data_IF_718775345655
#
_entry.id   IF_718775345655
#
_cell.length_a   1.000
_cell.length_b   1.000
_cell.length_c   1.000
_cell.angle_alpha   90.00
_cell.angle_beta   90.00
_cell.angle_gamma   90.00
#
_symmetry.space_group_name_H-M   'P 1'
#
loop_
_entity.id
_entity.type
_entity.pdbx_description
1 polymer ?
#
# COMPACT_ATOMS: atom_id res chain seq x y z
N UNK A 1 79.69 6.76 40.08
CA UNK A 1 78.99 7.57 39.63
C UNK A 1 78.11 7.09 38.35
N UNK A 2 76.63 6.66 38.78
CA UNK A 2 75.94 6.24 37.62
C UNK A 2 75.03 6.66 37.71
N UNK A 3 74.59 7.15 35.86
CA UNK A 3 73.41 8.32 36.16
C UNK A 3 72.16 7.38 35.25
N UNK A 4 71.14 6.78 36.31
CA UNK A 4 69.92 6.48 35.67
C UNK A 4 68.55 7.51 35.26
N UNK A 5 69.09 7.15 33.65
CA UNK A 5 67.74 7.66 33.04
C UNK A 5 66.69 7.00 32.82
N UNK A 6 65.57 7.54 33.66
CA UNK A 6 63.93 6.81 33.47
C UNK A 6 63.13 7.53 32.61
N UNK A 7 62.97 6.49 31.44
CA UNK A 7 61.94 7.17 30.29
C UNK A 7 60.45 6.59 30.36
N UNK A 8 60.24 7.75 30.99
CA UNK A 8 58.29 8.20 30.93
C UNK A 8 57.78 7.40 29.66
N UNK A 9 57.07 6.46 29.62
CA UNK A 9 56.40 5.96 28.21
C UNK A 9 54.75 6.46 28.52
N UNK A 10 54.73 7.67 27.70
CA UNK A 10 52.83 7.78 27.51
C UNK A 10 52.17 6.98 26.96
N UNK A 11 51.31 6.34 27.79
CA UNK A 11 50.39 5.70 26.79
C UNK A 11 49.17 6.81 26.33
N UNK A 12 49.30 6.84 24.74
CA UNK A 12 47.95 7.59 24.37
C UNK A 12 47.11 6.80 24.56
N UNK A 13 45.90 7.67 25.06
CA UNK A 13 44.44 6.59 24.61
C UNK A 13 43.75 7.47 23.64
N UNK A 14 43.40 6.23 22.39
CA UNK A 14 43.00 6.66 21.51
C UNK A 14 41.38 6.50 22.02
N UNK A 15 41.11 7.68 21.86
CA UNK A 15 39.56 7.65 22.21
C UNK A 15 38.63 7.58 20.63
N UNK A 16 38.07 6.24 20.42
CA UNK A 16 37.31 5.87 18.85
C UNK A 16 36.03 6.61 19.37
N UNK A 17 35.31 7.25 18.94
CA UNK A 17 34.30 7.80 18.85
C UNK A 17 33.15 6.71 18.37
N UNK A 18 32.56 6.49 19.44
CA UNK A 18 31.32 5.64 19.24
C UNK A 18 30.67 5.75 18.17
N UNK A 19 30.41 5.15 17.36
CA UNK A 19 29.36 5.34 16.14
C UNK A 19 28.12 5.13 17.38
N UNK A 20 26.98 6.13 17.30
CA UNK A 20 25.92 5.68 17.95
C UNK A 20 24.71 5.06 16.37
N UNK A 21 25.14 3.82 16.52
CA UNK A 21 24.62 3.22 15.64
C UNK A 21 22.76 3.49 16.35
N UNK A 22 22.10 4.21 15.69
CA UNK A 22 20.33 4.38 15.30
C UNK A 22 19.84 2.71 15.32
N UNK A 23 19.29 2.42 16.60
CA UNK A 23 18.53 1.59 16.21
C UNK A 23 17.18 1.82 15.06
N UNK A 24 17.32 1.03 14.25
CA UNK A 24 16.29 0.85 13.17
C UNK A 24 15.09 0.88 14.19
N UNK A 25 13.81 2.04 13.86
CA UNK A 25 12.48 1.61 14.79
C UNK A 25 12.04 0.42 14.36
N UNK A 26 11.07 -0.72 14.66
CA UNK A 26 10.70 -1.56 14.65
C UNK A 26 9.77 -1.45 13.49
N UNK A 27 9.18 -2.32 12.31
CA UNK A 27 8.25 -2.10 11.73
C UNK A 27 6.92 -1.90 12.36
N UNK A 28 6.08 -1.34 11.88
CA UNK A 28 4.52 -1.13 12.14
C UNK A 28 3.85 -2.47 12.10
N UNK A 29 4.38 -3.55 10.98
CA UNK A 29 3.49 -4.76 10.93
C UNK A 29 4.42 -5.65 10.46
N UNK A 30 5.15 -5.33 9.62
CA UNK A 30 6.38 -6.02 8.91
C UNK A 30 6.39 -7.57 8.64
N UNK A 31 7.03 -8.54 8.35
CA UNK A 31 7.12 -9.35 7.38
C UNK A 31 5.61 -10.34 8.05
N UNK A 32 4.73 -10.96 7.39
CA UNK A 32 3.67 -11.85 7.42
C UNK A 32 4.64 -12.92 8.09
N UNK A 33 3.82 -13.67 9.24
CA UNK A 33 4.18 -15.33 9.52
C UNK A 33 3.46 -15.49 9.50
N UNK A 34 3.56 -16.99 9.76
CA UNK A 34 2.51 -18.63 9.34
C UNK A 34 2.22 -17.88 7.74
N UNK A 35 0.68 -18.31 7.99
CA UNK A 35 -0.86 -17.92 6.75
C UNK A 35 -0.83 -16.59 7.05
N UNK A 36 -0.27 -15.79 8.08
CA UNK A 36 -1.41 -14.45 7.78
C UNK A 36 -0.42 -13.58 6.16
N UNK A 37 -1.13 -12.73 5.32
CA UNK A 37 -0.43 -11.33 4.58
C UNK A 37 -0.41 -10.40 5.50
N UNK A 38 0.30 -9.53 4.75
CA UNK A 38 0.80 -8.30 5.47
C UNK A 38 0.18 -7.80 3.58
N UNK A 39 -0.62 -7.23 3.90
CA UNK A 39 -1.55 -5.93 2.88
C UNK A 39 -0.94 -4.53 3.10
N UNK A 40 -0.73 -3.86 2.19
CA UNK A 40 -0.62 -2.22 2.18
C UNK A 40 -1.39 -1.93 0.75
N UNK A 41 -2.25 -1.05 1.55
CA UNK A 41 -2.69 0.08 0.17
C UNK A 41 -1.81 1.37 0.19
N UNK A 42 -1.75 2.00 -1.13
CA UNK A 42 -0.05 3.22 -0.61
C UNK A 42 -0.34 4.34 -1.76
N UNK A 43 -1.17 4.81 -1.82
CA UNK A 43 -0.97 6.15 -2.93
C UNK A 43 0.72 6.90 -2.69
N UNK A 44 1.56 5.93 -3.95
CA UNK A 44 3.06 6.33 -4.38
C UNK A 44 2.61 8.39 -4.17
N UNK A 45 2.08 8.94 -4.74
CA UNK A 45 2.00 9.98 -5.08
C UNK A 45 2.76 10.19 -6.40
N UNK A 46 2.52 10.44 -7.89
CA UNK A 46 3.18 10.45 -9.22
C UNK A 46 4.11 11.07 -8.80
N UNK A 47 5.59 10.38 -9.71
CA UNK A 47 7.06 11.12 -9.87
C UNK A 47 6.74 12.83 -10.08
N UNK A 48 7.58 13.81 -9.21
CA UNK A 48 7.58 14.80 -10.17
C UNK A 48 8.70 15.43 -9.71
N UNK A 49 9.03 16.71 -10.34
CA UNK A 49 10.56 17.13 -9.82
C UNK A 49 10.50 18.36 -8.88
N UNK A 50 9.02 18.56 -8.49
CA UNK A 50 8.82 19.70 -7.67
C UNK A 50 9.48 19.17 -6.30
N UNK A 51 10.81 20.15 -5.99
CA UNK A 51 11.20 20.30 -4.06
C UNK A 51 10.36 21.15 -3.29
N UNK A 52 10.04 20.67 -2.70
CA UNK A 52 11.46 19.64 -1.71
C UNK A 52 10.48 17.95 -1.77
N UNK A 53 9.49 17.64 -2.35
CA UNK A 53 8.79 16.33 -2.60
C UNK A 53 8.93 15.61 -3.42
N UNK A 54 10.01 16.17 -4.78
CA UNK A 54 10.20 15.79 -5.64
C UNK A 54 10.58 14.05 -5.55
N UNK A 55 10.45 13.00 -6.52
CA UNK A 55 10.60 11.80 -6.37
C UNK A 55 12.24 11.13 -6.03
N UNK A 56 12.74 12.20 -6.26
CA UNK A 56 13.71 11.69 -6.34
C UNK A 56 14.75 12.02 -4.80
N UNK A 57 13.72 13.21 -4.40
CA UNK A 57 13.72 13.07 -2.37
C UNK A 57 13.36 12.17 -2.06
N UNK A 58 11.82 11.64 -2.65
CA UNK A 58 11.47 10.62 -1.65
C UNK A 58 11.39 9.14 -1.96
N UNK A 59 11.99 8.94 -2.72
CA UNK A 59 12.51 7.60 -3.13
C UNK A 59 13.38 6.79 -2.03
N UNK A 60 14.05 7.26 -1.86
CA UNK A 60 14.74 6.65 -0.52
C UNK A 60 14.00 6.34 0.95
N UNK A 61 13.28 7.16 1.12
CA UNK A 61 12.48 7.29 2.40
C UNK A 61 11.43 6.34 1.94
N UNK A 62 11.01 5.87 0.56
CA UNK A 62 9.66 4.96 0.24
C UNK A 62 10.35 3.39 0.56
N UNK A 63 12.15 3.70 -0.18
CA UNK A 63 12.50 2.43 0.15
C UNK A 63 13.08 1.90 1.13
N UNK A 64 13.15 2.79 2.23
CA UNK A 64 13.26 2.17 3.36
C UNK A 64 11.84 2.06 4.19
N UNK A 65 10.88 3.09 3.91
CA UNK A 65 10.02 1.42 4.58
C UNK A 65 9.37 1.39 4.07
N UNK A 66 9.52 0.42 2.36
CA UNK A 66 8.88 -0.42 1.98
C UNK A 66 9.68 -1.89 2.52
N UNK A 67 11.58 -1.75 2.09
CA UNK A 67 12.25 -2.96 3.21
C UNK A 67 12.11 -3.04 4.23
N UNK A 68 11.30 -2.19 5.14
CA UNK A 68 10.70 -2.23 6.71
C UNK A 68 9.87 -3.49 6.81
N UNK A 69 8.66 -2.75 6.05
CA UNK A 69 7.69 -3.21 6.03
C UNK A 69 7.47 -4.66 5.54
N UNK A 70 7.64 -4.91 4.35
CA UNK A 70 7.94 -6.03 3.33
C UNK A 70 6.41 -6.90 3.37
N UNK A 71 5.67 -6.00 3.01
CA UNK A 71 4.16 -6.58 2.55
C UNK A 71 3.83 -7.37 1.63
N UNK A 72 3.29 -8.67 1.74
CA UNK A 72 2.91 -9.57 1.13
C UNK A 72 2.53 -9.08 -0.14
N UNK A 73 1.54 -8.26 -0.20
CA UNK A 73 1.00 -7.67 -0.79
C UNK A 73 0.88 -6.19 -0.85
N UNK A 74 0.90 -4.99 -2.15
CA UNK A 74 0.81 -3.83 -2.27
C UNK A 74 0.06 -3.40 -2.95
N UNK A 75 -1.15 -2.65 -2.77
CA UNK A 75 -1.46 -1.87 -4.02
C UNK A 75 -1.23 -0.45 -3.88
N UNK A 76 -0.99 -0.07 -5.52
CA UNK A 76 -0.44 0.92 -5.29
C UNK A 76 -1.13 2.36 -6.13
N UNK A 77 -1.15 3.38 -5.71
CA UNK A 77 -2.19 4.49 -6.79
C UNK A 77 -1.20 5.67 -7.03
N UNK A 78 -1.41 6.01 -8.32
CA UNK A 78 -0.38 7.36 -8.99
C UNK A 78 1.14 7.01 -9.53
N UNK A 79 1.30 5.47 -9.12
CA UNK A 79 2.78 5.31 -10.07
C UNK A 79 2.76 5.29 -10.96
N UNK A 80 3.73 6.37 -11.50
CA UNK A 80 4.06 6.46 -13.37
C UNK A 80 5.07 5.01 -13.45
N UNK A 81 5.35 4.18 -14.63
CA UNK A 81 6.51 3.81 -15.35
C UNK A 81 7.24 3.97 -14.43
N UNK A 82 8.04 4.64 -14.75
CA UNK A 82 9.84 4.64 -14.46
C UNK A 82 9.71 4.58 -12.62
N UNK A 83 8.78 5.31 -12.18
CA UNK A 83 8.53 5.66 -10.70
C UNK A 83 8.44 3.91 -10.15
N UNK A 84 7.61 2.93 -10.81
CA UNK A 84 6.91 1.83 -10.38
C UNK A 84 8.47 0.77 -10.47
N UNK A 85 9.11 1.20 -11.66
CA UNK A 85 10.50 0.21 -12.00
C UNK A 85 12.01 0.68 -10.92
N UNK A 86 11.60 2.28 -10.46
CA UNK A 86 12.87 2.23 -9.43
C UNK A 86 12.08 1.74 -8.18
N UNK A 87 11.04 1.45 -7.76
CA UNK A 87 10.72 0.67 -6.20
C UNK A 87 10.58 -0.80 -6.93
N UNK A 88 10.51 -1.39 -7.72
CA UNK A 88 10.99 -2.81 -8.17
C UNK A 88 12.07 -3.16 -7.68
N UNK A 89 13.65 -2.10 -8.51
CA UNK A 89 15.06 -2.10 -8.28
C UNK A 89 15.10 -2.26 -6.18
N UNK A 90 14.51 -1.25 -5.79
CA UNK A 90 14.86 -0.73 -4.21
C UNK A 90 13.98 -2.17 -3.72
N UNK A 91 13.18 -2.59 -3.88
CA UNK A 91 12.54 -3.67 -3.25
C UNK A 91 12.91 -5.26 -3.44
N UNK A 92 13.17 -6.16 -2.21
CA UNK A 92 13.97 -7.54 -2.77
C UNK A 92 13.55 -7.96 -3.92
N UNK A 93 14.46 -8.76 -4.68
CA UNK A 93 14.55 -9.45 -5.83
C UNK A 93 13.40 -10.03 -6.06
N UNK A 94 12.70 -10.71 -4.78
CA UNK A 94 11.23 -11.80 -4.50
C UNK A 94 10.08 -10.88 -4.92
N UNK A 95 10.12 -9.53 -5.07
CA UNK A 95 9.30 -8.82 -5.66
C UNK A 95 8.79 -9.16 -6.79
N UNK A 96 7.78 -8.89 -7.66
CA UNK A 96 7.27 -8.79 -8.52
C UNK A 96 5.69 -7.87 -8.86
N UNK A 97 5.52 -7.53 -10.13
CA UNK A 97 3.87 -6.14 -10.32
C UNK A 97 3.13 -6.36 -10.85
N UNK A 98 1.77 -6.47 -11.04
CA UNK A 98 1.26 -6.75 -12.19
C UNK A 98 0.43 -5.42 -12.53
N UNK A 99 0.13 -4.81 -13.31
CA UNK A 99 -0.40 -3.37 -13.72
C UNK A 99 -0.04 -3.01 -15.58
N UNK A 100 -1.16 -1.71 -15.31
CA UNK A 100 -1.26 -1.29 -16.77
C UNK A 100 -0.99 0.44 -16.46
N UNK A 101 -0.47 0.86 -17.55
CA UNK A 101 -0.81 2.68 -16.76
C UNK A 101 -2.45 2.88 -17.61
N UNK A 102 -3.63 3.85 -16.88
CA UNK A 102 -4.35 4.05 -17.31
C UNK A 102 -4.75 4.50 -18.54
N UNK A 103 -3.88 5.06 -19.05
CA UNK A 103 -4.07 5.60 -20.47
C UNK A 103 -3.41 4.26 -21.85
N UNK A 104 -3.39 3.65 -21.23
CA UNK A 104 -2.86 2.14 -22.08
C UNK A 104 -1.41 1.96 -21.87
N UNK A 105 -0.72 0.64 -21.75
CA UNK A 105 0.54 0.71 -22.05
C UNK A 105 1.33 1.20 -20.30
N UNK A 106 2.20 1.54 -21.13
CA UNK A 106 2.95 2.43 -19.80
C UNK A 106 2.53 3.59 -19.52
N UNK A 107 1.73 4.08 -20.28
CA UNK A 107 0.86 5.39 -20.47
C UNK A 107 0.42 5.84 -18.50
N UNK A 108 0.66 7.04 -18.36
CA UNK A 108 -0.22 8.07 -17.36
C UNK A 108 0.55 7.32 -15.48
N UNK A 109 -0.43 7.22 -14.81
CA UNK A 109 -0.56 6.36 -13.69
C UNK A 109 -1.00 5.25 -13.24
N UNK A 110 -0.54 4.59 -12.90
CA UNK A 110 -0.99 2.66 -12.88
C UNK A 110 -1.63 2.66 -11.19
N UNK A 111 -2.44 1.54 -11.56
CA UNK A 111 -3.39 0.96 -10.02
C UNK A 111 -2.63 -0.15 -9.81
N UNK A 112 -0.93 -0.61 -9.82
CA UNK A 112 -0.24 -1.53 -9.80
C UNK A 112 -0.65 -2.52 -8.23
N UNK A 113 0.25 -3.44 -8.36
CA UNK A 113 -0.25 -4.47 -7.58
C UNK A 113 0.93 -5.28 -7.36
N UNK A 114 2.19 -5.23 -6.28
CA UNK A 114 3.34 -5.71 -6.07
C UNK A 114 2.97 -6.71 -4.81
N UNK A 115 3.59 -7.79 -5.38
CA UNK A 115 3.31 -9.37 -4.73
C UNK A 115 4.76 -9.82 -4.21
N UNK A 116 5.17 -10.20 -3.25
CA UNK A 116 6.51 -11.66 -2.71
C UNK A 116 5.33 -12.99 -3.80
N UNK A 117 6.44 -12.96 -4.78
CA UNK A 117 6.76 -14.35 -5.47
C UNK A 117 7.08 -15.46 -5.16
N UNK A 118 7.86 -15.09 -3.57
CA UNK A 118 7.88 -16.86 -3.34
C UNK A 118 7.07 -17.12 -2.17
N UNK A 119 5.68 -16.66 -2.45
CA UNK A 119 4.66 -16.91 -1.30
C UNK A 119 3.42 -17.27 -2.75
N UNK A 120 3.20 -16.03 -3.80
CA UNK A 120 2.33 -15.65 -4.58
C UNK A 120 2.26 -16.13 -5.76
N UNK A 121 1.30 -16.62 -5.93
CA UNK A 121 1.75 -17.19 -7.44
C UNK A 121 0.14 -16.23 -8.65
N UNK A 122 0.47 -15.20 -9.29
CA UNK A 122 -0.66 -15.15 -10.09
C UNK A 122 -1.54 -16.14 -11.27
N UNK A 123 -2.63 -16.11 -10.60
CA UNK A 123 -3.17 -17.50 -11.69
C UNK A 123 -3.96 -16.61 -12.64
N UNK A 124 -4.70 -15.11 -12.23
CA UNK A 124 -5.63 -14.38 -13.51
C UNK A 124 -5.21 -13.66 -12.75
N UNK A 125 -5.22 -12.07 -14.31
CA UNK A 125 -5.30 -10.98 -13.68
C UNK A 125 -6.18 -10.03 -14.95
N UNK A 126 -6.63 -8.61 -14.96
CA UNK A 126 -6.81 -8.07 -15.74
C UNK A 126 -7.44 -6.54 -15.31
N UNK A 127 -7.67 -5.70 -16.40
CA UNK A 127 -7.90 -4.49 -15.60
C UNK A 127 -9.42 -3.71 -16.12
N UNK A 128 -10.01 -2.73 -15.84
CA UNK A 128 -10.89 -2.27 -16.35
C UNK A 128 -11.20 -0.89 -16.27
N UNK A 129 -11.76 0.00 -16.86
CA UNK A 129 -11.99 1.28 -16.57
C UNK A 129 -13.09 1.61 -15.92
N UNK A 130 -13.02 2.56 -14.82
CA UNK A 130 -13.99 3.21 -13.68
C UNK A 130 -15.00 4.28 -15.24
N UNK A 131 -16.08 3.77 -15.61
CA UNK A 131 -17.08 4.72 -16.57
C UNK A 131 -17.98 3.70 -17.12
N UNK A 132 -18.69 3.60 -17.94
CA UNK A 132 -19.90 3.01 -18.62
C UNK A 132 -19.50 2.14 -19.55
N UNK A 133 -18.26 2.54 -20.31
CA UNK A 133 -17.61 1.47 -21.15
C UNK A 133 -16.39 0.77 -20.57
N UNK A 134 -16.35 -0.10 -19.14
CA UNK A 134 -15.23 -0.64 -18.21
C UNK A 134 -14.36 -1.55 -19.06
N UNK A 135 -14.44 -1.75 -20.58
CA UNK A 135 -13.50 -2.87 -21.39
C UNK A 135 -12.87 -1.80 -22.13
N UNK A 136 -13.23 -0.38 -22.25
CA UNK A 136 -12.52 0.75 -23.29
C UNK A 136 -11.37 1.24 -22.27
N UNK A 137 -10.13 1.30 -23.18
CA UNK A 137 -8.85 1.69 -22.67
C UNK A 137 -9.18 3.00 -22.38
N UNK A 138 -8.60 3.87 -21.39
CA UNK A 138 -8.86 5.10 -21.02
C UNK A 138 -10.11 6.28 -21.41
N UNK A 139 -11.07 5.22 -21.29
CA UNK A 139 -12.39 5.78 -20.71
C UNK A 139 -12.92 6.27 -19.49
N UNK A 140 -13.79 7.15 -19.95
CA UNK A 140 -14.02 8.33 -18.95
C UNK A 140 -15.34 8.67 -18.84
N UNK A 141 -16.21 8.31 -18.20
CA UNK A 141 -17.53 8.93 -17.78
C UNK A 141 -17.96 9.73 -16.21
N UNK A 142 -19.24 9.73 -16.18
CA UNK A 142 -19.86 10.54 -14.98
C UNK A 142 -19.09 11.23 -14.21
N UNK A 143 -18.56 12.55 -15.22
CA UNK A 143 -18.46 13.85 -14.90
C UNK A 143 -16.72 13.53 -14.13
N UNK A 144 -15.89 13.08 -14.28
CA UNK A 144 -14.67 12.91 -14.01
C UNK A 144 -13.61 13.65 -14.83
N UNK A 145 -12.65 14.26 -14.49
CA UNK A 145 -11.49 14.77 -15.64
C UNK A 145 -10.39 13.93 -16.30
N UNK A 146 -9.96 12.69 -15.08
CA UNK A 146 -8.91 12.08 -14.96
C UNK A 146 -9.90 10.23 -15.11
N UNK A 147 -8.59 9.79 -15.83
CA UNK A 147 -9.01 8.52 -16.46
C UNK A 147 -9.02 7.99 -15.26
N UNK A 148 -9.49 7.09 -14.62
CA UNK A 148 -9.82 5.68 -13.72
C UNK A 148 -10.18 4.32 -13.64
N UNK A 149 -9.26 3.76 -12.99
CA UNK A 149 -8.99 2.04 -13.40
C UNK A 149 -9.40 1.28 -12.23
N UNK A 150 -8.96 -0.10 -12.76
CA UNK A 150 -8.96 -0.79 -11.83
C UNK A 150 -7.75 -1.98 -12.58
N UNK A 151 -6.85 -2.62 -11.30
CA UNK A 151 -6.62 -3.72 -11.71
C UNK A 151 -6.80 -4.97 -10.87
N UNK A 152 -7.18 -5.98 -11.04
CA UNK A 152 -7.14 -7.24 -10.22
C UNK A 152 -6.41 -8.45 -10.38
N UNK A 153 -5.47 -8.63 -9.47
CA UNK A 153 -5.13 -10.39 -9.55
C UNK A 153 -5.83 -11.50 -8.82
N UNK A 154 -5.96 -12.89 -9.33
CA UNK A 154 -5.93 -14.00 -8.81
C UNK A 154 -4.67 -14.51 -7.98
N UNK A 155 -4.14 -14.70 -7.07
CA UNK A 155 -3.29 -15.21 -6.38
C UNK A 155 -3.83 -16.98 -6.53
N UNK A 156 -2.74 -17.75 -6.12
CA UNK A 156 -2.77 -18.79 -5.17
C UNK A 156 -1.94 -18.72 -4.08
N UNK A 157 -1.78 -18.98 -2.90
CA UNK A 157 -0.93 -18.62 -1.93
C UNK A 157 -0.63 -20.05 -1.84
N UNK A 158 0.60 -20.39 -1.81
CA UNK A 158 1.22 -21.41 -1.63
C UNK A 158 1.40 -21.86 0.73
N UNK A 159 1.32 -20.86 0.63
CA UNK A 159 1.78 -21.04 2.26
C UNK A 159 -0.19 -22.11 2.81
N UNK A 160 -1.24 -20.96 2.73
CA UNK A 160 -2.77 -21.58 2.67
C UNK A 160 -2.77 -22.79 2.26
N UNK A 161 -2.37 -22.89 0.52
CA UNK A 161 -2.87 -23.56 -0.22
C UNK A 161 -4.29 -22.85 -0.41
N UNK A 162 -4.35 -21.57 -0.71
CA UNK A 162 -6.03 -21.15 -1.10
C UNK A 162 -5.63 -20.31 -2.37
N UNK A 163 -6.67 -20.19 -2.91
CA UNK A 163 -6.83 -19.12 -4.02
C UNK A 163 -7.73 -17.76 -3.35
N UNK A 164 -7.62 -16.61 -3.63
CA UNK A 164 -7.91 -14.66 -3.23
C UNK A 164 -7.60 -14.38 -4.43
N UNK A 165 -8.57 -12.93 -4.73
CA UNK A 165 -8.26 -12.22 -5.29
C UNK A 165 -8.27 -11.08 -4.44
N UNK A 166 -7.05 -9.90 -5.34
CA UNK A 166 -6.80 -8.93 -4.91
C UNK A 166 -7.16 -7.85 -5.61
N UNK A 167 -7.72 -6.64 -5.75
CA UNK A 167 -8.34 -5.58 -6.69
C UNK A 167 -7.72 -4.50 -6.04
N UNK A 168 -7.33 -3.64 -6.35
CA UNK A 168 -6.51 -2.00 -6.40
C UNK A 168 -7.00 -1.18 -7.41
N UNK A 169 -7.66 0.07 -6.59
CA UNK A 169 -8.45 1.05 -7.56
C UNK A 169 -8.11 2.78 -7.17
N UNK A 170 -7.87 3.65 -7.95
CA UNK A 170 -8.16 4.87 -7.38
C UNK A 170 -9.51 5.27 -7.69
N UNK A 171 -9.93 6.15 -7.00
CA UNK A 171 -11.43 7.09 -7.37
C UNK A 171 -11.34 8.43 -7.51
N UNK A 172 -12.05 8.75 -8.40
CA UNK A 172 -11.70 10.15 -8.78
C UNK A 172 -11.84 11.34 -7.47
N UNK A 173 -11.28 12.51 -7.10
CA UNK A 173 -10.84 13.31 -6.60
C UNK A 173 -11.90 14.69 -6.62
N UNK A 174 -12.58 14.68 -7.49
CA UNK A 174 -13.41 15.85 -7.92
C UNK A 174 -14.41 15.26 -8.05
N UNK A 175 -15.37 14.36 -8.49
CA UNK A 175 -16.51 13.83 -8.81
C UNK A 175 -17.52 13.09 -7.77
N UNK A 176 -18.33 13.37 -6.77
CA UNK A 176 -18.99 12.44 -6.19
C UNK A 176 -19.29 11.47 -6.96
N UNK A 177 -20.74 11.96 -7.91
CA UNK A 177 -20.84 10.94 -8.54
C UNK A 177 -20.13 10.00 -9.20
N UNK A 178 -18.64 10.56 -9.82
CA UNK A 178 -17.99 9.35 -10.40
C UNK A 178 -17.24 8.81 -9.19
N UNK A 179 -17.19 8.65 -7.94
CA UNK A 179 -17.05 7.84 -6.95
C UNK A 179 -18.07 7.03 -6.78
N UNK A 180 -19.44 7.18 -6.52
CA UNK A 180 -19.81 6.11 -5.99
C UNK A 180 -20.53 5.50 -7.38
N UNK A 181 -20.78 5.78 -8.89
CA UNK A 181 -20.79 5.16 -9.75
C UNK A 181 -19.58 4.33 -9.46
N UNK A 182 -18.65 4.53 -9.58
CA UNK A 182 -17.21 3.90 -9.46
C UNK A 182 -17.64 2.42 -8.29
N UNK A 183 -17.84 2.71 -7.15
CA UNK A 183 -17.89 1.77 -6.33
C UNK A 183 -19.11 0.87 -6.42
N UNK A 184 -20.39 1.37 -6.82
CA UNK A 184 -21.05 0.11 -7.67
C UNK A 184 -20.71 -0.82 -9.06
N UNK A 185 -20.04 0.12 -9.58
CA UNK A 185 -18.91 -1.20 -10.42
C UNK A 185 -17.94 -2.04 -10.05
N UNK A 186 -17.63 -1.81 -9.30
CA UNK A 186 -16.50 -2.00 -8.73
C UNK A 186 -17.65 -3.28 -7.74
N UNK A 187 -18.21 -2.98 -7.08
CA UNK A 187 -19.45 -4.18 -6.30
C UNK A 187 -19.31 -5.24 -6.86
N UNK A 188 -20.20 -4.88 -7.65
CA UNK A 188 -20.96 -5.26 -8.80
C UNK A 188 -19.62 -6.59 -9.48
N UNK A 189 -18.43 -5.90 -9.92
CA UNK A 189 -17.36 -6.80 -10.77
C UNK A 189 -16.71 -7.72 -9.69
N UNK A 190 -16.56 -7.54 -8.55
CA UNK A 190 -15.73 -7.98 -7.39
C UNK A 190 -16.91 -9.31 -7.43
N UNK A 191 -18.16 -9.06 -7.06
CA UNK A 191 -19.23 -10.16 -7.54
C UNK A 191 -18.86 -11.28 -8.74
N UNK A 192 -18.56 -11.04 -9.69
CA UNK A 192 -18.73 -11.36 -10.69
C UNK A 192 -16.81 -12.22 -10.95
N UNK A 193 -16.24 -11.63 -11.01
CA UNK A 193 -14.69 -12.40 -10.58
C UNK A 193 -14.09 -12.63 -9.83
N UNK A 194 -14.64 -12.64 -8.24
CA UNK A 194 -14.28 -13.23 -7.46
C UNK A 194 -15.53 -14.30 -6.81
N UNK A 195 -16.66 -15.11 -7.51
CA UNK A 195 -17.29 -15.78 -6.96
C UNK A 195 -16.78 -16.87 -5.91
N UNK A 196 -17.25 -16.65 -4.70
CA UNK A 196 -17.00 -17.74 -3.53
C UNK A 196 -15.54 -17.71 -3.06
N UNK A 197 -15.03 -16.87 -3.87
CA UNK A 197 -13.70 -16.40 -3.34
C UNK A 197 -13.19 -15.39 -2.56
N UNK A 198 -12.45 -15.42 -1.37
CA UNK A 198 -12.16 -14.64 -0.43
C UNK A 198 -10.87 -13.50 -1.26
N UNK A 199 -11.81 -11.91 -0.93
CA UNK A 199 -11.11 -10.79 -1.86
C UNK A 199 -10.48 -9.72 -1.13
N UNK A 200 -9.73 -9.20 -1.34
CA UNK A 200 -8.73 -7.93 -0.47
C UNK A 200 -9.34 -6.75 -1.54
N UNK A 201 -9.75 -5.90 -1.51
CA UNK A 201 -9.93 -4.74 -1.96
C UNK A 201 -8.73 -3.19 -1.53
N UNK A 202 -7.97 -2.72 -2.07
CA UNK A 202 -6.98 -1.92 -1.85
C UNK A 202 -7.55 -0.26 -2.79
N UNK A 203 -7.38 0.57 -2.11
CA UNK A 203 -7.55 1.93 -3.01
C UNK A 203 -7.43 3.22 -2.03
N UNK A 204 -7.06 4.01 -3.18
CA UNK A 204 -7.70 5.37 -2.61
C UNK A 204 -8.60 5.80 -3.32
N UNK A 205 -9.63 6.23 -2.19
CA UNK A 205 -10.93 6.57 -2.75
C UNK A 205 -11.30 7.38 -2.59
N UNK A 206 -10.88 8.44 -2.22
CA UNK A 206 -11.02 9.89 -2.65
C UNK A 206 -12.39 10.31 -1.35
N UNK A 207 -12.92 9.40 -0.71
CA UNK A 207 -13.87 9.78 -0.25
C UNK A 207 -13.61 9.19 1.45
N UNK A 208 -14.62 10.20 2.52
CA UNK A 208 -13.81 9.41 4.15
C UNK A 208 -14.74 7.93 4.12
N UNK A 209 -14.02 7.26 4.58
CA UNK A 209 -14.82 5.80 5.39
C UNK A 209 -15.61 6.42 6.63
N UNK A 210 -16.66 5.33 6.77
CA UNK A 210 -17.75 5.28 7.46
C UNK A 210 -19.11 6.62 7.37
N UNK A 211 -18.52 7.50 6.32
CA UNK A 211 -19.40 9.19 6.41
C UNK A 211 -19.69 9.55 4.79
N UNK A 212 -19.41 8.93 4.03
CA UNK A 212 -19.90 8.92 2.77
C UNK A 212 -21.01 7.76 1.84
N UNK A 213 -21.44 8.88 1.16
CA UNK A 213 -22.50 7.25 0.35
C UNK A 213 -21.41 6.44 -0.33
N UNK A 214 -19.98 6.57 -1.36
CA UNK A 214 -19.39 6.19 -2.10
C UNK A 214 -18.72 4.88 -0.74
N UNK A 215 -18.63 5.11 0.70
CA UNK A 215 -18.36 4.16 1.41
C UNK A 215 -19.98 3.10 1.53
N UNK A 216 -20.80 3.26 1.76
CA UNK A 216 -21.59 2.70 1.82
C UNK A 216 -22.40 1.34 0.76
N UNK A 217 -21.42 2.17 -0.20
CA UNK A 217 -22.24 1.79 -1.40
C UNK A 217 -21.36 0.31 -1.86
N UNK A 218 -20.29 0.57 -1.45
CA UNK A 218 -19.24 -0.79 -1.51
C UNK A 218 -19.50 -1.11 0.27
N UNK A 219 -19.81 -1.08 1.54
CA UNK A 219 -19.79 -2.17 2.01
C UNK A 219 -21.52 -3.09 2.08
N UNK A 220 -21.85 -2.39 1.56
CA UNK A 220 -23.43 -2.58 0.68
C UNK A 220 -23.46 -3.78 -0.30
N UNK A 221 -23.91 -5.23 -0.24
CA UNK A 221 -24.34 -6.09 -1.21
C UNK A 221 -23.00 -6.61 -1.78
N UNK A 222 -21.83 -6.52 -1.12
CA UNK A 222 -20.39 -7.40 -2.05
C UNK A 222 -19.98 -8.26 -0.63
N UNK A 223 -20.42 -8.00 0.44
CA UNK A 223 -20.21 -8.54 1.87
C UNK A 223 -18.43 -8.33 2.20
N UNK A 224 -18.51 -7.00 1.59
CA UNK A 224 -17.30 -5.96 2.01
C UNK A 224 -17.04 -6.18 3.92
N UNK A 225 -15.47 -6.25 4.21
CA UNK A 225 -15.51 -5.52 5.73
C UNK A 225 -14.27 -4.76 5.65
N UNK A 226 -14.70 -3.31 6.56
CA UNK A 226 -13.47 -2.59 6.35
C UNK A 226 -12.73 -3.15 7.62
N UNK A 227 -11.41 -3.27 7.16
CA UNK A 227 -10.10 -3.35 8.20
C UNK A 227 -9.70 -2.87 9.28
N UNK A 228 -10.29 -1.60 8.92
CA UNK A 228 -9.54 -0.69 10.06
C UNK A 228 -10.76 -0.80 11.23
N UNK A 229 -12.03 -1.01 11.32
CA UNK A 229 -12.48 -0.71 12.20
C UNK A 229 -13.02 -2.28 12.75
N UNK A 230 -12.30 -3.28 12.02
CA UNK A 230 -12.70 -4.94 12.26
C UNK A 230 -11.29 -5.34 12.85
N UNK A 231 -9.93 -4.87 12.84
CA UNK A 231 -9.23 -5.42 13.72
C UNK A 231 -8.93 -5.91 14.72
N UNK A 232 -8.40 -6.80 15.34
CA UNK A 232 -8.47 -7.28 17.11
C UNK A 232 -7.26 -6.06 17.38
N UNK A 233 -6.52 -5.60 16.90
CA UNK A 233 -5.38 -4.98 17.21
C UNK A 233 -5.62 -3.64 16.06
N UNK A 234 -5.33 -2.40 16.72
CA UNK A 234 -4.81 -1.32 15.79
C UNK A 234 -3.79 -0.74 16.33
N UNK A 235 -2.74 -1.18 15.61
CA UNK A 235 -1.42 -0.87 15.38
C UNK A 235 -0.47 0.86 15.89
N UNK A 236 -1.69 1.75 14.95
CA UNK A 236 -1.26 3.19 15.13
C UNK A 236 -2.40 3.62 15.25
N UNK A 237 -2.51 5.16 16.10
CA UNK A 237 -3.60 5.86 16.18
C UNK A 237 -4.31 6.43 14.65
N UNK A 238 -5.34 6.44 14.73
CA UNK A 238 -6.23 7.34 13.51
C UNK A 238 -5.89 8.35 13.46
N UNK A 239 -5.60 8.51 11.53
CA UNK A 239 -4.86 9.82 11.13
C UNK A 239 -5.49 10.16 9.80
N UNK A 240 -5.64 11.23 9.80
CA UNK A 240 -5.98 11.52 8.24
C UNK A 240 -5.13 11.13 7.04
N UNK A 241 -5.37 9.89 5.85
CA UNK A 241 -4.56 9.24 5.19
C UNK A 241 -4.51 10.17 4.25
N UNK A 242 -4.56 10.94 4.09
CA UNK A 242 -3.97 11.84 3.10
C UNK A 242 -3.46 13.27 4.39
N UNK A 243 -2.11 13.58 3.92
CA UNK A 243 -1.97 14.53 4.66
C UNK A 243 -1.12 15.79 3.75
N UNK A 244 -1.28 16.05 2.57
CA UNK A 244 -0.77 16.75 1.77
C UNK A 244 0.91 17.70 2.20
N UNK A 245 2.09 16.73 2.45
CA UNK A 245 2.95 17.23 3.59
C UNK A 245 2.97 18.19 4.89
N UNK A 246 1.87 17.96 5.05
CA UNK A 246 1.42 19.15 6.34
C UNK A 246 1.46 18.41 7.36
N UNK A 247 0.96 18.61 8.72
CA UNK A 247 1.40 17.98 10.33
C UNK A 247 0.21 16.72 10.14
N UNK A 248 0.50 15.71 10.58
CA UNK A 248 -0.90 15.02 10.57
C UNK A 248 -1.41 15.19 11.17
N UNK A 249 -2.98 14.86 10.97
CA UNK A 249 -4.51 15.26 11.68
C UNK A 249 -4.81 14.10 12.65
N UNK A 250 -4.77 13.93 13.64
CA UNK A 250 -5.14 13.02 14.26
C UNK A 250 -6.51 12.68 14.24
N UNK A 251 -7.36 11.80 14.17
CA UNK A 251 -8.71 11.78 13.98
C UNK A 251 -9.44 11.84 12.96
N UNK A 252 -8.17 12.31 11.90
CA UNK A 252 -8.99 13.01 10.44
C UNK A 252 -9.53 11.93 9.69
N UNK A 253 -10.16 12.13 8.34
CA UNK A 253 -10.63 11.03 7.16
C UNK A 253 -9.59 9.93 6.64
N UNK A 254 -9.80 9.01 6.73
CA UNK A 254 -9.70 7.72 6.00
C UNK A 254 -9.64 8.14 4.37
N UNK A 255 -9.12 8.13 3.32
CA UNK A 255 -9.68 8.38 2.17
C UNK A 255 -8.98 6.60 1.29
N UNK A 256 -7.89 6.06 1.94
CA UNK A 256 -7.19 4.92 1.54
C UNK A 256 -7.49 4.06 2.37
N UNK A 257 -8.63 2.77 2.05
CA UNK A 257 -8.87 1.74 2.45
C UNK A 257 -7.94 0.34 2.53
N UNK A 258 -8.57 -0.73 3.00
CA UNK A 258 -8.24 -2.07 2.81
C UNK A 258 -9.76 -2.13 3.34
N UNK A 259 -10.19 -3.46 2.31
CA UNK A 259 -11.34 -4.16 2.64
C UNK A 259 -11.41 -5.63 2.32
N UNK A 260 -11.80 -6.47 2.93
CA UNK A 260 -11.76 -7.98 2.91
C UNK A 260 -13.16 -8.92 2.76
N UNK A 261 -13.00 -9.61 1.91
CA UNK A 261 -14.75 -10.37 1.86
C UNK A 261 -14.10 -11.84 1.94
N UNK A 262 -14.78 -12.48 2.47
CA UNK A 262 -15.04 -13.79 2.70
C UNK A 262 -13.94 -15.15 3.35
N UNK A 263 -14.98 -14.52 4.76
CA UNK A 263 -13.97 -15.05 5.53
C UNK A 263 -12.52 -15.13 6.08
N UNK A 264 -11.58 -13.43 5.92
CA UNK A 264 -10.50 -13.29 6.70
C UNK A 264 -10.68 -12.85 7.87
N UNK A 265 -9.80 -13.47 8.80
CA UNK A 265 -9.84 -12.92 10.05
C UNK A 265 -8.54 -11.96 9.92
N UNK A 266 -9.42 -10.47 10.28
CA UNK A 266 -8.29 -8.90 10.81
C UNK A 266 -7.89 -9.16 11.55
N UNK A 267 -6.39 -9.60 11.91
CA UNK A 267 -5.61 -9.44 13.31
C UNK A 267 -5.00 -7.86 13.46
N UNK A 268 -4.65 -7.31 12.93
CA UNK A 268 -3.93 -6.02 12.74
C UNK A 268 -4.35 -5.02 12.09
N UNK A 269 -4.78 -3.94 12.12
CA UNK A 269 -4.57 -2.62 10.85
C UNK A 269 -3.68 -1.44 11.28
N UNK A 270 -3.06 -0.18 10.14
CA UNK A 270 -2.38 0.51 11.02
C UNK A 270 -2.37 1.41 9.78
N UNK A 271 -2.07 2.95 10.28
CA UNK A 271 -1.86 3.71 9.52
C UNK A 271 -0.14 3.85 9.59
N UNK A 272 0.71 3.88 8.74
CA UNK A 272 1.97 3.93 9.09
C UNK A 272 2.25 5.54 8.60
N UNK A 273 2.86 5.91 9.47
CA UNK A 273 3.16 7.27 10.02
C UNK A 273 4.81 7.76 9.46
N UNK A 274 5.39 6.80 8.99
CA UNK A 274 6.78 6.50 8.51
C UNK A 274 7.71 7.48 7.79
N UNK A 275 8.47 8.65 8.32
CA UNK A 275 9.36 9.54 7.69
C UNK A 275 10.52 9.12 8.16
N UNK A 276 11.22 9.90 7.27
CA UNK A 276 13.08 10.15 7.73
C UNK A 276 13.60 11.19 6.95
N UNK A 277 14.22 12.27 8.13
CA UNK A 277 15.13 13.32 7.88
C UNK A 277 13.84 14.33 7.34
N UNK A 278 12.66 14.41 8.20
CA UNK A 278 11.46 15.17 8.22
C UNK A 278 10.48 14.58 5.90
N UNK A 279 11.31 13.62 5.87
CA UNK A 279 10.58 13.63 4.47
C UNK A 279 9.78 12.29 4.54
N UNK A 280 8.49 12.59 3.97
CA UNK A 280 7.70 11.63 3.80
C UNK A 280 7.87 10.73 2.60
N UNK A 281 7.38 9.29 2.44
CA UNK A 281 7.91 9.09 1.11
C UNK A 281 6.46 9.09 -0.09
N UNK A 282 5.72 9.72 0.78
CA UNK A 282 3.91 10.52 -0.16
C UNK A 282 3.66 11.41 0.76
N UNK A 283 2.91 11.82 0.02
CA UNK A 283 1.45 12.57 0.93
C UNK A 283 0.57 11.88 1.34
N UNK A 284 0.41 10.85 0.89
CA UNK A 284 -0.63 9.79 1.82
C UNK A 284 0.50 8.44 2.67
N UNK A 285 -0.34 8.24 4.04
CA UNK A 285 0.35 7.69 4.70
C UNK A 285 -0.35 6.44 4.20
N UNK A 286 0.60 5.12 4.10
CA UNK A 286 -0.33 3.87 3.81
C UNK A 286 -0.84 3.03 4.69
N UNK A 287 -1.88 3.28 4.18
CA UNK A 287 -3.00 1.54 4.97
C UNK A 287 -2.47 0.40 4.98
N UNK A 288 -2.01 -0.48 6.63
CA UNK A 288 -1.56 -1.79 6.39
C UNK A 288 -2.49 -2.52 7.10
N UNK A 289 -3.21 -4.05 6.69
CA UNK A 289 -3.44 -4.92 7.64
C UNK A 289 -2.76 -6.09 7.52
N UNK A 290 -3.11 -7.20 8.43
CA UNK A 290 -2.01 -8.21 8.84
C UNK A 290 -3.47 -8.96 8.72
N UNK A 291 -3.93 -9.95 7.78
CA UNK A 291 -5.17 -10.73 7.51
C UNK A 291 -4.93 -11.98 7.27
N UNK A 292 -5.90 -12.70 8.01
CA UNK A 292 -5.27 -14.37 7.80
C UNK A 292 -6.86 -15.10 6.73
N UNK A 293 -6.15 -15.94 5.25
CA UNK A 293 -7.49 -16.60 5.24
C UNK A 293 -8.09 -18.01 5.93
N UNK A 294 -9.12 -17.74 6.43
CA UNK A 294 -9.92 -18.91 7.15
C UNK A 294 -9.98 -19.71 6.76
N UNK A 295 -9.67 -21.13 7.03
CA UNK A 295 -9.41 -22.75 6.39
C UNK A 295 -10.58 -22.58 5.79
N UNK A 296 -10.72 -23.68 4.79
CA UNK A 296 -12.23 -24.14 4.09
C UNK A 296 -12.62 -24.63 5.17
N UNK A 297 -13.87 -24.52 5.78
CA UNK A 297 -15.07 -25.57 6.27
C UNK A 297 -14.50 -26.91 5.56
N UNK A 298 -14.43 -27.90 5.82
CA UNK A 298 -14.54 -29.37 5.53
C UNK A 298 -16.12 -29.30 4.72
#
# INVERSE_FOLDING_TARGET
MLLRVVGAVLAGLLLFPATQAFAAESPVIGPARGNALHVMSFNLRYASDSEPNSWRARRPVMAQLLRREQPTVIGTQEGLYEQLKDIERDLPQHYDWIGVGRAGGSRDEFMAIYYDTRRLEPMEFDHYWLSDTPNVVGSKSWGNNVIRMVTWVRFADSRSGRQFVVVNTHFDHESENSRQRSAELVRDRINAIAPGLPVVLTGDFNAAAESTPTYDILMSGAGLTDTWPAAAERRTPLYATFHGYRPLVPNGPRIDWILTRGGMTIQAAAINTFSSNNQFPSDHLPMQALVTLSPTLP
#
